data_IF_794591128317
#
_entry.id   IF_794591128317
#
_cell.length_a   1.000
_cell.length_b   1.000
_cell.length_c   1.000
_cell.angle_alpha   90.00
_cell.angle_beta   90.00
_cell.angle_gamma   90.00
#
_symmetry.space_group_name_H-M   'P 1'
#
loop_
_entity.id
_entity.type
_entity.pdbx_description
1 polymer ?
#
# COMPACT_ATOMS: atom_id res chain seq x y z
N UNK A 1 13.90 -39.24 -28.71
CA UNK A 1 15.03 -38.64 -28.41
C UNK A 1 15.03 -37.13 -27.43
N UNK A 2 14.09 -36.23 -26.62
CA UNK A 2 14.34 -35.02 -26.28
C UNK A 2 14.18 -35.12 -24.56
N UNK A 3 15.30 -35.31 -24.20
CA UNK A 3 15.18 -35.63 -22.58
C UNK A 3 15.18 -34.20 -22.13
N UNK A 4 14.85 -33.58 -22.22
CA UNK A 4 14.42 -31.91 -21.21
C UNK A 4 14.84 -32.05 -20.39
N UNK A 5 16.33 -31.61 -19.74
CA UNK A 5 16.87 -31.47 -18.50
C UNK A 5 16.05 -29.91 -17.75
N UNK A 6 15.45 -30.34 -17.15
CA UNK A 6 15.00 -28.66 -16.61
C UNK A 6 16.08 -28.78 -15.40
N UNK A 7 16.32 -27.33 -15.12
CA UNK A 7 17.29 -27.02 -14.60
C UNK A 7 17.52 -27.44 -12.76
N UNK A 8 17.58 -28.26 -12.05
CA UNK A 8 17.53 -28.57 -10.60
C UNK A 8 17.75 -27.42 -10.18
N UNK A 9 16.29 -27.04 -9.43
CA UNK A 9 16.32 -26.52 -8.24
C UNK A 9 17.09 -26.20 -7.49
N UNK A 10 17.84 -24.75 -6.93
CA UNK A 10 18.86 -25.07 -6.44
C UNK A 10 19.04 -25.75 -5.14
N UNK A 11 20.32 -26.13 -5.32
CA UNK A 11 20.35 -27.51 -4.21
C UNK A 11 21.20 -27.10 -2.29
N UNK A 12 20.31 -25.57 -2.37
CA UNK A 12 20.56 -25.64 -0.82
C UNK A 12 20.17 -24.50 -0.26
N UNK A 13 18.91 -24.46 -0.50
CA UNK A 13 17.31 -24.32 0.37
C UNK A 13 16.72 -25.78 1.20
N UNK A 14 17.37 -25.89 2.20
CA UNK A 14 16.39 -26.85 3.19
C UNK A 14 14.87 -26.75 3.32
N UNK A 15 14.42 -27.63 3.12
CA UNK A 15 12.74 -27.49 3.37
C UNK A 15 12.24 -26.94 4.37
N UNK A 16 13.40 -27.34 5.94
CA UNK A 16 13.06 -26.54 6.92
C UNK A 16 13.12 -24.99 6.97
N UNK A 17 14.63 -24.32 6.50
CA UNK A 17 14.39 -22.95 6.46
C UNK A 17 13.00 -22.55 5.82
N UNK A 18 12.79 -23.12 4.81
CA UNK A 18 11.57 -22.46 4.11
C UNK A 18 10.31 -22.20 4.76
N UNK A 19 10.32 -23.54 5.57
CA UNK A 19 9.04 -23.88 6.61
C UNK A 19 9.03 -22.25 7.83
N UNK A 20 10.46 -22.24 8.24
CA UNK A 20 11.02 -21.47 9.34
C UNK A 20 10.57 -20.09 8.56
N UNK A 21 10.53 -19.67 7.17
CA UNK A 21 10.36 -18.49 6.81
C UNK A 21 9.10 -17.91 6.62
N UNK A 22 8.18 -19.00 6.01
CA UNK A 22 6.83 -18.93 5.80
C UNK A 22 6.20 -18.50 7.41
N UNK A 23 6.69 -19.50 8.24
CA UNK A 23 6.05 -19.03 9.51
C UNK A 23 6.82 -17.78 9.98
N UNK A 24 7.63 -17.49 9.65
CA UNK A 24 7.86 -16.02 9.97
C UNK A 24 7.16 -14.92 9.72
N UNK A 25 7.21 -15.05 7.73
CA UNK A 25 6.33 -14.44 7.11
C UNK A 25 5.09 -14.26 7.94
N UNK A 26 4.09 -15.05 7.80
CA UNK A 26 2.84 -15.05 8.58
C UNK A 26 2.68 -14.26 10.03
N UNK A 27 3.62 -14.17 10.92
CA UNK A 27 3.68 -14.10 12.34
C UNK A 27 4.14 -12.51 12.01
N UNK A 28 4.79 -12.07 10.86
CA UNK A 28 4.77 -10.83 10.65
C UNK A 28 3.42 -9.67 10.03
N UNK A 29 2.96 -10.60 9.54
CA UNK A 29 1.65 -10.05 8.63
C UNK A 29 0.53 -10.15 10.10
N UNK A 30 0.40 -11.53 10.81
CA UNK A 30 -0.67 -11.12 11.75
C UNK A 30 0.24 -9.96 12.81
N UNK A 31 0.84 -10.11 13.48
CA UNK A 31 1.68 -8.79 13.89
C UNK A 31 1.50 -7.10 13.31
N UNK A 32 1.76 -7.17 12.02
CA UNK A 32 1.16 -5.96 11.21
C UNK A 32 -0.48 -5.94 11.60
N UNK A 33 -1.17 -6.76 11.50
CA UNK A 33 -3.29 -6.36 10.97
C UNK A 33 -3.33 -6.10 12.20
N UNK A 34 -2.09 -6.47 13.53
CA UNK A 34 -2.82 -6.22 14.98
C UNK A 34 -2.12 -4.93 15.74
N UNK A 35 -1.12 -3.99 14.92
CA UNK A 35 -0.79 -3.18 15.40
C UNK A 35 -0.84 -2.17 14.28
N UNK A 36 -1.19 -2.15 13.33
CA UNK A 36 -1.55 -1.12 12.70
C UNK A 36 -3.26 -0.42 13.01
N UNK A 37 -4.29 -1.39 13.72
CA UNK A 37 -5.55 -0.46 14.23
C UNK A 37 -4.89 -0.08 15.94
N UNK A 38 -4.20 -0.33 16.37
CA UNK A 38 -3.31 -0.12 18.10
C UNK A 38 -2.91 1.10 17.68
N UNK A 39 -1.91 1.62 16.13
CA UNK A 39 -1.47 2.61 15.85
C UNK A 39 -2.17 3.71 15.54
N UNK A 40 -3.27 3.30 14.92
CA UNK A 40 -4.48 4.35 14.37
C UNK A 40 -5.25 4.80 15.36
N UNK A 41 -5.24 4.62 16.81
CA UNK A 41 -5.95 5.04 17.92
C UNK A 41 -5.22 6.38 18.12
N UNK A 42 -3.95 6.68 17.84
CA UNK A 42 -3.52 8.04 18.37
C UNK A 42 -3.16 8.71 16.87
N UNK A 43 -3.63 8.31 15.64
CA UNK A 43 -3.51 9.24 14.79
C UNK A 43 -4.21 10.36 14.19
N UNK A 44 -3.64 11.19 13.94
CA UNK A 44 -4.68 12.56 13.47
C UNK A 44 -6.60 12.98 13.24
N UNK A 45 -6.56 11.84 12.33
CA UNK A 45 -8.19 11.22 12.39
C UNK A 45 -9.02 11.02 13.75
N UNK A 46 -8.60 10.21 14.40
CA UNK A 46 -9.05 9.76 15.44
C UNK A 46 -8.78 11.01 16.56
N UNK A 47 -7.68 11.78 16.81
CA UNK A 47 -7.87 12.79 17.51
C UNK A 47 -8.47 13.76 17.20
N UNK A 48 -8.72 14.24 16.07
CA UNK A 48 -9.55 15.01 15.41
C UNK A 48 -11.16 15.05 15.85
N UNK A 49 -11.80 13.86 15.31
CA UNK A 49 -12.75 13.25 15.31
C UNK A 49 -13.38 13.71 17.00
N UNK A 50 -12.17 12.78 18.05
CA UNK A 50 -12.50 13.22 19.47
C UNK A 50 -12.49 14.94 19.75
N UNK A 51 -11.55 15.40 19.22
CA UNK A 51 -11.54 17.10 19.72
C UNK A 51 -13.02 17.64 19.09
N UNK A 52 -13.81 17.13 18.24
CA UNK A 52 -14.68 17.74 17.58
C UNK A 52 -15.81 16.95 18.31
N UNK A 53 -15.86 16.47 18.80
CA UNK A 53 -17.10 15.84 20.00
C UNK A 53 -17.45 14.56 19.12
N UNK A 54 -17.31 14.25 17.87
CA UNK A 54 -17.18 13.28 17.02
C UNK A 54 -17.60 11.99 17.54
N UNK A 55 -17.94 11.11 17.06
CA UNK A 55 -18.18 9.53 17.32
C UNK A 55 -17.22 8.88 16.63
N UNK A 56 -16.38 7.87 16.76
CA UNK A 56 -15.87 6.93 15.83
C UNK A 56 -16.42 5.64 15.76
N UNK A 57 -16.66 5.14 14.72
CA UNK A 57 -17.34 3.71 14.54
C UNK A 57 -16.22 2.74 12.99
N UNK A 58 -15.74 1.97 13.84
CA UNK A 58 -14.92 1.41 13.04
C UNK A 58 -15.95 0.43 12.33
N UNK A 59 -15.02 -0.11 10.93
CA UNK A 59 -15.72 -1.18 10.27
C UNK A 59 -14.91 -1.98 9.61
N UNK A 60 -15.26 -3.48 9.36
CA UNK A 60 -14.68 -4.37 8.71
C UNK A 60 -13.76 -3.94 7.84
N UNK A 61 -12.79 -4.27 8.15
CA UNK A 61 -11.57 -4.44 6.74
C UNK A 61 -11.96 -5.28 5.77
N UNK A 62 -12.08 -5.27 4.97
CA UNK A 62 -12.16 -6.38 4.17
C UNK A 62 -10.67 -6.62 3.06
N UNK A 63 -10.86 -8.29 3.07
CA UNK A 63 -9.45 -8.54 2.61
C UNK A 63 -9.82 -8.02 0.88
N UNK A 64 -7.94 -8.07 0.50
CA UNK A 64 -7.78 -7.10 -1.02
C UNK A 64 -8.66 -8.89 -1.78
N UNK A 65 -9.30 -7.86 -2.53
CA UNK A 65 -9.48 -8.98 -4.10
C UNK A 65 -8.64 -9.81 -4.51
N UNK A 66 -7.24 -9.03 -4.69
CA UNK A 66 -5.59 -9.75 -5.15
C UNK A 66 -4.78 -10.10 -4.14
N UNK A 67 -4.59 -10.86 -3.75
CA UNK A 67 -3.50 -11.23 -2.46
C UNK A 67 -1.86 -12.23 -3.35
N UNK A 68 -1.97 -12.32 -4.50
CA UNK A 68 -0.72 -12.48 -5.59
C UNK A 68 -0.94 -10.93 -6.70
N UNK A 69 0.57 -10.08 -6.10
CA UNK A 69 0.56 -9.27 -6.93
C UNK A 69 1.70 -9.86 -7.96
N UNK A 70 1.79 -10.99 -8.45
CA UNK A 70 2.69 -11.63 -9.82
C UNK A 70 4.10 -11.01 -9.25
N UNK A 71 4.11 -9.76 -9.54
CA UNK A 71 5.89 -9.03 -9.43
C UNK A 71 5.72 -7.87 -9.01
N UNK A 72 6.94 -7.05 -8.76
CA UNK A 72 7.00 -5.75 -8.07
C UNK A 72 6.72 -4.43 -9.09
N UNK A 73 6.30 -4.41 -10.53
CA UNK A 73 5.40 -3.60 -11.16
C UNK A 73 4.08 -2.97 -10.78
N UNK A 74 3.35 -4.14 -10.83
CA UNK A 74 2.17 -5.05 -10.67
C UNK A 74 1.54 -4.57 -9.06
N UNK A 75 2.62 -4.42 -8.12
CA UNK A 75 2.11 -4.40 -6.31
C UNK A 75 2.41 -2.92 -6.53
N UNK A 76 3.24 -2.31 -7.19
CA UNK A 76 3.49 -0.75 -7.19
C UNK A 76 2.18 -0.19 -8.13
N UNK A 77 1.86 -0.52 -9.11
CA UNK A 77 0.76 0.27 -9.72
C UNK A 77 -0.60 -0.49 -8.95
N UNK A 78 -0.80 -0.85 -8.40
CA UNK A 78 -1.69 -1.42 -7.20
C UNK A 78 -1.70 -0.49 -6.26
N UNK A 79 -0.65 0.19 -5.60
CA UNK A 79 -0.54 0.84 -4.74
C UNK A 79 -0.32 1.88 -5.15
N UNK A 80 -0.27 2.77 -6.39
CA UNK A 80 -0.24 3.87 -7.10
C UNK A 80 -2.07 4.40 -7.16
N UNK A 81 -2.62 3.42 -7.96
CA UNK A 81 -3.93 2.86 -7.68
C UNK A 81 -4.71 3.21 -6.35
N UNK A 82 -4.12 3.08 -5.73
CA UNK A 82 -4.96 2.52 -4.21
C UNK A 82 -4.65 4.30 -3.85
N UNK A 83 -3.25 4.38 -3.48
CA UNK A 83 -3.49 6.26 -3.38
C UNK A 83 -4.14 6.92 -3.97
N UNK A 84 -4.47 6.95 -5.19
CA UNK A 84 -4.88 8.05 -5.90
C UNK A 84 -6.20 7.40 -5.36
N UNK A 85 -7.07 6.71 -5.46
CA UNK A 85 -8.39 6.48 -4.81
C UNK A 85 -8.69 7.00 -3.52
N UNK A 86 -7.31 6.83 -2.53
CA UNK A 86 -7.12 7.74 -1.13
C UNK A 86 -7.34 8.95 -1.14
N UNK A 87 -6.21 9.80 -2.03
CA UNK A 87 -6.32 11.23 -2.41
C UNK A 87 -7.50 11.93 -2.85
N UNK A 88 -8.49 11.17 -3.82
CA UNK A 88 -9.35 11.45 -4.78
C UNK A 88 -10.81 11.35 -3.55
N UNK A 89 -10.68 10.72 -2.34
CA UNK A 89 -11.59 10.95 -1.35
C UNK A 89 -11.38 12.14 -0.25
N UNK A 90 -9.92 12.21 -0.09
CA UNK A 90 -9.32 13.29 0.66
C UNK A 90 -10.31 14.78 0.01
N UNK A 91 -10.33 14.98 -1.09
CA UNK A 91 -10.09 15.94 -1.91
C UNK A 91 -11.89 16.35 -1.98
N UNK A 92 -12.94 15.03 -2.18
CA UNK A 92 -14.19 14.94 -1.74
C UNK A 92 -14.50 15.59 -0.41
N UNK A 93 -13.69 15.30 0.49
CA UNK A 93 -13.68 15.69 2.03
C UNK A 93 -13.62 17.02 1.91
N UNK A 94 -12.52 17.30 1.77
CA UNK A 94 -12.43 19.05 1.78
C UNK A 94 -13.36 19.78 1.10
N UNK A 95 -13.89 19.36 0.02
CA UNK A 95 -14.88 19.98 -0.97
C UNK A 95 -16.52 20.36 -0.05
N UNK A 96 -16.58 18.61 0.30
CA UNK A 96 -17.71 18.79 1.59
C UNK A 96 -17.16 19.72 2.53
N UNK A 97 -16.14 19.69 3.23
CA UNK A 97 -15.73 20.60 4.37
C UNK A 97 -16.25 22.29 4.03
N UNK A 98 -15.30 22.89 3.00
CA UNK A 98 -15.72 24.17 2.48
C UNK A 98 -17.35 24.43 1.55
N UNK A 99 -18.19 23.06 1.49
CA UNK A 99 -19.60 23.44 1.04
C UNK A 99 -19.85 23.63 2.73
N UNK A 100 -19.57 23.38 3.71
CA UNK A 100 -19.66 23.58 5.10
C UNK A 100 -19.34 24.42 5.62
N UNK A 101 -18.84 25.50 5.09
CA UNK A 101 -17.96 26.68 5.78
C UNK A 101 -17.07 25.85 7.28
N UNK A 102 -16.61 24.91 6.76
CA UNK A 102 -15.40 24.53 8.28
C UNK A 102 -14.22 24.71 7.62
N UNK A 103 -13.45 25.90 8.70
CA UNK A 103 -12.09 26.18 7.74
C UNK A 103 -11.14 25.50 8.55
N UNK A 104 -11.40 24.76 9.97
CA UNK A 104 -10.36 24.04 10.93
C UNK A 104 -10.40 22.46 10.35
N UNK A 105 -11.39 22.51 9.49
CA UNK A 105 -11.66 20.80 8.96
C UNK A 105 -10.79 20.82 7.04
N UNK A 106 -10.74 22.26 6.36
CA UNK A 106 -10.08 22.33 5.63
C UNK A 106 -8.81 22.42 5.92
N UNK A 107 -8.08 23.19 6.14
CA UNK A 107 -6.79 23.53 7.03
C UNK A 107 -6.18 22.35 7.98
N UNK A 108 -7.09 21.47 8.00
CA UNK A 108 -6.29 19.81 8.89
C UNK A 108 -6.31 19.31 7.90
N UNK A 109 -7.35 18.81 6.63
CA UNK A 109 -6.72 17.97 5.27
C UNK A 109 -5.91 18.57 4.64
N UNK A 110 -5.41 19.69 4.60
CA UNK A 110 -4.84 20.38 3.91
C UNK A 110 -3.07 20.31 4.14
N UNK A 111 -3.03 20.23 5.82
CA UNK A 111 -2.21 20.15 6.26
C UNK A 111 -1.67 18.85 6.37
N UNK A 112 -2.18 18.43 6.99
CA UNK A 112 -1.64 16.83 6.99
C UNK A 112 -1.87 15.49 6.11
N UNK A 113 -2.72 15.61 5.12
CA UNK A 113 -2.64 14.62 4.26
C UNK A 113 -2.62 15.57 2.91
N UNK A 114 -3.34 16.64 2.14
CA UNK A 114 -3.16 16.55 0.65
C UNK A 114 -1.74 16.99 0.36
N UNK A 115 -0.63 17.75 0.48
CA UNK A 115 0.49 17.75 0.58
C UNK A 115 1.50 16.26 0.50
N UNK A 116 1.14 14.90 1.38
CA UNK A 116 1.94 14.41 1.52
C UNK A 116 1.59 12.94 0.42
N UNK A 117 0.00 13.26 0.34
CA UNK A 117 -0.64 12.45 -0.87
C UNK A 117 0.01 12.94 -2.45
N UNK A 118 0.02 14.06 -2.45
CA UNK A 118 0.78 14.88 -4.07
C UNK A 118 2.16 14.14 -3.65
N UNK A 119 3.20 13.87 -3.00
CA UNK A 119 4.26 13.39 -2.42
C UNK A 119 4.65 12.11 -3.42
N UNK A 120 3.69 11.17 -2.43
CA UNK A 120 3.61 9.54 -2.33
C UNK A 120 2.91 9.26 -3.89
N UNK A 121 2.04 9.98 -4.37
CA UNK A 121 1.78 9.50 -5.71
C UNK A 121 2.61 9.37 -6.85
N UNK A 122 3.84 10.82 -6.51
CA UNK A 122 4.74 10.74 -7.41
C UNK A 122 5.73 9.98 -6.99
N UNK A 123 6.47 9.74 -5.84
CA UNK A 123 7.14 8.33 -5.91
C UNK A 123 6.91 7.55 -6.45
N UNK A 124 5.55 6.91 -6.25
CA UNK A 124 4.61 6.02 -6.73
C UNK A 124 5.15 5.81 -8.01
N UNK A 125 4.69 7.08 -8.80
CA UNK A 125 4.82 6.93 -9.86
C UNK A 125 6.34 7.37 -10.85
N UNK A 126 6.93 7.57 -10.07
CA UNK A 126 8.19 7.71 -10.74
C UNK A 126 9.03 6.11 -10.17
N UNK A 127 8.78 5.35 -9.32
CA UNK A 127 8.64 3.38 -8.68
C UNK A 127 8.45 3.50 -10.16
N UNK A 128 7.19 3.26 -10.99
CA UNK A 128 6.61 1.94 -11.63
C UNK A 128 7.34 2.49 -13.08
N UNK A 129 7.32 4.29 -13.10
CA UNK A 129 7.95 4.16 -14.74
C UNK A 129 9.67 4.01 -15.00
N UNK A 130 10.26 3.97 -13.47
CA UNK A 130 11.54 3.08 -13.69
C UNK A 130 11.90 1.75 -13.73
N UNK A 131 10.53 0.73 -13.32
CA UNK A 131 10.49 -0.62 -13.25
C UNK A 131 10.07 -0.65 -14.62
N UNK A 132 9.05 0.16 -15.62
CA UNK A 132 8.55 -0.14 -16.97
C UNK A 132 9.91 -0.15 -17.57
N UNK A 133 10.65 0.90 -17.91
CA UNK A 133 11.78 0.95 -18.02
C UNK A 133 12.90 -0.22 -18.12
N UNK A 134 13.35 -0.35 -16.96
CA UNK A 134 14.03 -1.80 -16.84
C UNK A 134 13.87 -3.13 -17.44
N UNK A 135 12.39 -3.66 -17.24
CA UNK A 135 11.94 -4.31 -18.16
C UNK A 135 12.27 -4.53 -20.02
N UNK A 136 11.73 -3.07 -20.36
CA UNK A 136 12.13 -3.07 -21.61
C UNK A 136 13.61 -3.23 -22.11
N UNK A 137 14.12 -2.69 -21.00
CA UNK A 137 15.74 -2.65 -21.51
C UNK A 137 16.88 -4.24 -20.93
N UNK A 138 16.07 -5.33 -20.51
CA UNK A 138 16.38 -6.11 -19.79
C UNK A 138 15.52 -7.10 -21.04
N UNK A 139 14.93 -7.14 -21.87
CA UNK A 139 13.96 -7.76 -22.94
C UNK A 139 14.68 -7.69 -24.23
N UNK A 140 15.56 -6.40 -24.56
CA UNK A 140 16.23 -6.01 -25.62
C UNK A 140 17.86 -6.74 -25.30
N UNK A 141 18.36 -6.83 -24.25
CA UNK A 141 20.02 -7.88 -24.30
C UNK A 141 19.68 -9.39 -24.30
N UNK A 142 18.31 -9.90 -24.69
CA UNK A 142 18.35 -11.18 -25.13
C UNK A 142 17.88 -11.28 -26.19
N UNK A 143 17.95 -11.01 -27.40
CA UNK A 143 18.65 -10.76 -28.57
C UNK A 143 19.45 -10.73 -29.33
#
# INVERSE_FOLDING_TARGET
NRTGCSPPAPANYQQASETSINRQINLELYASYVYLPMSYYFDHDVVLQNQRGGRIFLQNIKKPDHDDWENGLNARECALCLERSANQSLLELYKLATGKNDPHLCDFIETHYLNKQVEAIKELGDHVTTLCKMGHTLGHSES
#
